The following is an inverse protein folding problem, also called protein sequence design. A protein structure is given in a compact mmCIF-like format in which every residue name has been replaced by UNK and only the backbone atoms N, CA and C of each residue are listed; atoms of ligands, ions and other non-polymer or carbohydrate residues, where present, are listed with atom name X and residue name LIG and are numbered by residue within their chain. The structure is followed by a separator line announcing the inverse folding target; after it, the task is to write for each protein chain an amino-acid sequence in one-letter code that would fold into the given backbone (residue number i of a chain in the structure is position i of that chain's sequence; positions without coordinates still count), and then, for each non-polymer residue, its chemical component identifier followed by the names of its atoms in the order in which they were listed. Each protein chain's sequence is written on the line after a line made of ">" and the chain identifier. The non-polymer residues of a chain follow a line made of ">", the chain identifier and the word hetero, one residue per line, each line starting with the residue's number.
data_IF_913453028988
#
_entry.id   IF_913453028988
#
_cell.length_a   1.000
_cell.length_b   1.000
_cell.length_c   1.000
_cell.angle_alpha   90.00
_cell.angle_beta   90.00
_cell.angle_gamma   90.00
#
_symmetry.space_group_name_H-M   'P 1'
#
loop_
_entity.id
_entity.type
_entity.pdbx_description
1 polymer ?
#
# COMPACT_ATOMS: atom_id res chain seq x y z
N UNK A 1 20.74 -9.93 11.64
CA UNK A 1 22.07 -10.15 11.00
C UNK A 1 22.56 -8.49 11.31
N UNK A 2 23.52 -8.22 12.06
CA UNK A 2 23.64 -7.09 12.43
C UNK A 2 24.94 -6.32 12.16
N UNK A 3 25.15 -4.94 12.10
CA UNK A 3 26.06 -4.29 12.53
C UNK A 3 26.25 -3.17 13.34
N UNK A 4 27.37 -3.16 13.98
CA UNK A 4 28.12 -1.95 14.84
C UNK A 4 28.31 -0.92 14.37
N UNK A 5 28.21 0.52 14.90
CA UNK A 5 28.97 1.62 14.15
C UNK A 5 29.98 1.62 15.66
N UNK A 6 31.20 2.86 14.78
CA UNK A 6 31.85 3.21 16.03
C UNK A 6 31.12 4.35 16.66
N UNK A 7 30.09 4.66 16.73
CA UNK A 7 29.03 5.54 18.06
C UNK A 7 27.98 4.38 18.66
N UNK A 8 28.22 3.45 18.41
CA UNK A 8 27.73 2.29 19.36
C UNK A 8 26.35 2.49 18.88
N UNK A 9 26.10 2.84 17.74
CA UNK A 9 24.65 2.38 17.04
C UNK A 9 24.53 1.13 16.51
N UNK A 10 23.84 0.29 16.32
CA UNK A 10 23.42 -0.86 15.75
C UNK A 10 22.25 -0.70 14.78
N UNK A 11 22.49 -1.30 13.59
CA UNK A 11 21.75 -1.61 12.73
C UNK A 11 21.50 -2.84 12.34
N UNK A 12 20.33 -3.67 12.70
CA UNK A 12 19.95 -5.38 12.58
C UNK A 12 19.01 -5.26 11.38
N UNK A 13 19.13 -6.61 10.28
CA UNK A 13 18.01 -6.61 9.32
C UNK A 13 17.40 -7.97 10.12
N UNK A 14 16.14 -7.08 10.23
CA UNK A 14 14.99 -8.08 10.78
C UNK A 14 14.31 -9.05 9.62
N UNK A 15 13.80 -10.23 9.70
CA UNK A 15 12.76 -10.62 8.22
C UNK A 15 11.26 -9.98 8.60
N UNK A 16 10.67 -9.24 7.59
CA UNK A 16 9.56 -9.04 7.57
C UNK A 16 8.26 -10.08 8.26
N UNK A 17 8.20 -10.49 8.91
CA UNK A 17 7.28 -11.15 9.85
C UNK A 17 6.85 -10.91 10.98
N UNK A 18 5.68 -10.72 11.46
CA UNK A 18 5.59 -10.08 12.99
C UNK A 18 5.93 -10.64 14.12
N UNK A 19 6.00 -11.88 13.87
CA UNK A 19 6.28 -12.59 14.97
C UNK A 19 8.03 -12.83 15.42
N UNK A 20 8.78 -12.03 14.35
CA UNK A 20 10.34 -12.23 14.78
C UNK A 20 10.91 -10.91 14.75
N UNK A 21 10.38 -9.84 14.81
CA UNK A 21 10.36 -8.86 15.21
C UNK A 21 10.32 -8.04 16.77
N UNK A 22 8.75 -8.51 17.56
CA UNK A 22 8.18 -8.14 18.72
C UNK A 22 10.05 -8.13 20.07
N UNK A 23 9.99 -6.78 20.36
CA UNK A 23 10.80 -6.78 21.76
C UNK A 23 11.93 -6.65 21.13
N UNK A 24 12.30 -5.57 19.61
CA UNK A 24 13.19 -4.55 20.07
C UNK A 24 12.72 -3.11 20.48
N UNK A 25 13.65 -2.09 20.84
CA UNK A 25 13.87 -0.86 20.98
C UNK A 25 14.60 -0.27 19.52
N UNK A 26 13.46 0.63 19.04
CA UNK A 26 14.53 1.59 17.46
C UNK A 26 14.08 2.68 18.11
N UNK A 27 15.48 3.67 17.27
CA UNK A 27 15.20 4.63 17.43
C UNK A 27 14.80 5.52 15.35
N UNK A 28 14.76 4.37 15.21
CA UNK A 28 14.63 4.30 13.08
C UNK A 28 14.01 2.74 12.86
N UNK A 29 13.06 2.65 12.43
CA UNK A 29 12.91 1.19 11.32
C UNK A 29 12.76 1.32 10.24
N UNK A 30 13.19 1.17 9.61
CA UNK A 30 12.87 1.10 7.94
C UNK A 30 12.43 0.06 7.37
N UNK A 31 10.93 -0.03 6.83
CA UNK A 31 10.02 -1.07 6.14
C UNK A 31 10.68 -0.93 4.72
N UNK A 32 11.51 -2.02 4.66
CA UNK A 32 11.92 -2.20 2.53
C UNK A 32 10.74 -3.10 1.89
N UNK A 33 10.35 -2.72 0.59
CA UNK A 33 9.14 -3.30 0.06
C UNK A 33 7.96 -2.86 0.63
N UNK A 34 7.87 -2.12 1.24
CA UNK A 34 6.76 -1.56 1.80
C UNK A 34 5.15 -2.03 1.29
N UNK A 35 5.07 -1.34 -0.05
CA UNK A 35 4.07 -2.26 -0.60
C UNK A 35 3.47 -3.51 -0.63
N UNK A 36 4.33 -4.68 -0.17
CA UNK A 36 3.95 -6.38 -0.14
C UNK A 36 3.74 -6.44 1.55
N UNK A 37 3.93 -5.49 2.64
CA UNK A 37 3.76 -5.59 3.85
C UNK A 37 2.13 -5.07 4.71
N UNK A 38 1.68 -6.56 5.37
CA UNK A 38 0.78 -6.20 5.70
C UNK A 38 0.58 -5.72 6.91
N UNK A 39 -0.78 -5.11 7.53
CA UNK A 39 -1.10 -4.55 8.46
C UNK A 39 -0.51 -5.13 10.27
N UNK A 40 -0.07 -6.24 10.16
CA UNK A 40 0.52 -6.99 10.79
C UNK A 40 1.45 -7.01 11.46
N UNK A 41 2.39 -6.03 10.49
CA UNK A 41 3.87 -5.74 10.64
C UNK A 41 3.60 -4.31 11.10
N UNK A 42 2.95 -3.73 10.93
CA UNK A 42 3.08 -2.30 11.71
C UNK A 42 2.52 -2.22 13.07
N UNK A 43 1.60 -3.70 13.70
CA UNK A 43 0.93 -3.19 14.63
C UNK A 43 2.37 -3.78 15.88
N UNK A 44 3.38 -4.99 15.41
CA UNK A 44 4.35 -5.04 15.72
C UNK A 44 5.62 -4.59 15.63
N UNK A 45 5.96 -3.26 14.90
CA UNK A 45 6.74 -2.27 14.98
C UNK A 45 6.58 -1.56 15.64
N UNK A 46 5.28 -0.98 15.97
CA UNK A 46 4.80 0.20 16.26
C UNK A 46 5.34 -0.17 18.03
N UNK A 47 4.95 -0.80 18.80
CA UNK A 47 5.60 -0.63 20.16
C UNK A 47 6.92 -0.56 20.60
N UNK A 48 8.07 -0.95 19.39
CA UNK A 48 8.97 -0.64 19.45
C UNK A 48 9.85 0.77 19.07
N UNK A 49 9.25 1.91 18.97
CA UNK A 49 9.32 3.09 18.79
C UNK A 49 8.71 4.20 19.63
N UNK A 50 7.69 3.24 20.87
CA UNK A 50 7.72 3.87 21.95
C UNK A 50 7.63 4.77 22.62
N UNK A 51 9.20 3.93 23.31
CA UNK A 51 10.21 4.37 24.26
C UNK A 51 11.55 5.19 23.73
N UNK A 52 11.43 5.61 22.53
CA UNK A 52 12.92 7.00 21.86
C UNK A 52 12.61 7.72 21.40
N UNK A 53 11.17 7.97 20.79
CA UNK A 53 10.49 9.10 20.13
C UNK A 53 10.68 8.48 18.21
N UNK A 54 10.80 7.27 18.10
CA UNK A 54 11.28 7.18 16.70
C UNK A 54 10.74 7.28 15.71
N UNK A 55 11.28 7.07 14.63
CA UNK A 55 11.15 7.25 13.17
C UNK A 55 10.50 5.87 12.51
N UNK A 56 9.47 6.00 11.66
CA UNK A 56 8.87 4.69 10.66
C UNK A 56 9.25 5.27 9.68
N UNK A 57 10.09 4.65 8.22
CA UNK A 57 9.67 4.99 7.05
C UNK A 57 9.75 3.91 6.48
N UNK A 58 8.60 3.62 5.36
CA UNK A 58 8.46 2.96 4.07
C UNK A 58 9.14 3.41 3.35
N UNK A 59 9.96 2.29 2.81
CA UNK A 59 10.45 2.00 1.46
C UNK A 59 9.91 1.30 0.27
N UNK A 60 9.72 1.68 -0.63
CA UNK A 60 9.94 0.65 -1.95
C UNK A 60 8.66 1.08 -2.87
N UNK A 61 8.27 0.24 -3.63
CA UNK A 61 6.91 0.45 -4.58
C UNK A 61 5.47 -0.18 -4.66
N UNK A 62 4.50 0.68 -4.60
CA UNK A 62 3.16 0.47 -4.70
C UNK A 62 3.08 -1.10 -5.67
N UNK A 63 1.94 -1.55 -4.67
CA UNK A 63 1.42 -3.08 -5.10
C UNK A 63 -0.45 -2.67 -4.76
N UNK A 64 -0.57 -1.49 -5.08
CA UNK A 64 -2.25 -1.09 -4.99
C UNK A 64 -2.92 -0.22 -4.15
N UNK A 65 -4.06 -0.04 -4.34
CA UNK A 65 -4.43 0.78 -3.21
C UNK A 65 -5.07 -0.02 -1.84
N UNK A 66 -4.04 -1.10 -1.79
CA UNK A 66 -4.42 -1.39 -0.12
C UNK A 66 -3.30 -1.34 0.53
N UNK A 67 -3.58 -1.85 2.07
CA UNK A 67 -2.67 -2.05 2.99
C UNK A 67 -1.83 -0.94 3.82
N UNK A 68 -0.88 -1.08 4.78
CA UNK A 68 -0.43 0.20 5.67
C UNK A 68 0.57 1.11 4.49
N UNK A 69 1.04 0.57 3.95
CA UNK A 69 2.19 1.37 2.66
C UNK A 69 0.87 2.75 2.13
N UNK A 70 -0.16 2.00 1.28
CA UNK A 70 -1.05 3.03 0.38
C UNK A 70 -1.99 3.59 1.88
N UNK A 71 -2.26 3.01 2.76
CA UNK A 71 -2.81 3.94 3.64
C UNK A 71 -2.19 5.09 4.23
N UNK A 72 -0.97 5.15 4.44
CA UNK A 72 0.16 6.16 4.85
C UNK A 72 -0.09 6.97 4.05
N UNK A 73 0.19 6.36 2.66
CA UNK A 73 0.82 7.52 1.43
C UNK A 73 -0.47 8.22 0.80
N UNK A 74 -1.78 7.17 0.84
CA UNK A 74 -3.16 8.60 0.84
C UNK A 74 -3.36 9.25 1.66
N UNK A 75 -3.76 8.83 3.37
CA UNK A 75 -4.24 9.49 4.34
C UNK A 75 -3.26 9.19 5.67
N UNK A 76 -1.71 9.35 5.47
CA UNK A 76 -0.84 9.65 6.70
C UNK A 76 -1.02 10.80 6.90
N UNK A 77 -1.70 11.28 8.22
CA UNK A 77 -0.86 12.71 8.97
C UNK A 77 0.37 12.74 9.75
N UNK A 78 0.89 13.87 9.63
CA UNK A 78 2.56 13.53 9.79
C UNK A 78 3.53 13.11 8.77
N UNK A 79 2.93 12.17 7.95
CA UNK A 79 4.06 11.35 7.24
C UNK A 79 4.43 12.80 6.15
N UNK A 80 5.89 12.25 5.89
CA UNK A 80 6.26 13.20 5.08
C UNK A 80 6.69 11.66 3.40
N UNK A 81 5.85 12.44 2.25
CA UNK A 81 5.94 11.63 1.28
C UNK A 81 6.99 11.93 0.43
N UNK A 82 7.82 11.15 -0.55
CA UNK A 82 9.11 11.73 -1.58
C UNK A 82 8.37 10.30 -2.82
N UNK A 83 8.00 10.36 -3.65
CA UNK A 83 8.10 10.04 -5.37
C UNK A 83 8.79 10.16 -6.37
N UNK A 84 9.55 9.54 -6.69
CA UNK A 84 10.89 9.46 -7.79
C UNK A 84 10.63 8.31 -8.21
N UNK A 85 9.99 8.79 -9.94
CA UNK A 85 10.00 8.16 -10.64
C UNK A 85 11.11 7.48 -11.68
N UNK A 86 10.97 6.54 -11.64
CA UNK A 86 12.24 6.21 -13.03
C UNK A 86 12.70 6.61 -13.95
N UNK A 87 11.36 7.40 -14.67
CA UNK A 87 12.04 8.14 -15.92
C UNK A 87 12.11 9.72 -15.34
N UNK A 88 12.21 9.73 -14.55
CA UNK A 88 12.79 11.18 -14.07
C UNK A 88 14.43 10.95 -12.82
N UNK A 89 14.84 10.01 -12.72
CA UNK A 89 15.91 9.51 -12.87
C UNK A 89 17.05 9.68 -13.96
N UNK A 90 18.15 10.52 -13.35
CA UNK A 90 19.58 10.38 -13.91
C UNK A 90 19.81 9.04 -14.51
N UNK A 91 20.18 8.47 -13.33
CA UNK A 91 20.34 7.32 -12.72
C UNK A 91 19.83 5.88 -13.98
N UNK A 92 18.95 5.79 -14.14
CA UNK A 92 17.84 5.01 -15.23
C UNK A 92 17.98 5.52 -16.66
N UNK A 93 18.66 4.68 -17.47
CA UNK A 93 18.73 4.84 -18.95
C UNK A 93 17.23 4.41 -19.25
N UNK A 94 16.79 5.50 -20.56
CA UNK A 94 15.47 5.40 -21.06
C UNK A 94 15.64 3.74 -22.21
N UNK A 95 16.61 3.61 -22.84
CA UNK A 95 16.85 2.03 -23.20
C UNK A 95 16.74 0.98 -21.70
N UNK A 96 17.00 1.08 -20.70
CA UNK A 96 16.90 -0.07 -19.91
C UNK A 96 15.22 0.39 -19.95
N UNK A 97 14.46 1.24 -19.36
CA UNK A 97 12.92 1.28 -19.36
C UNK A 97 12.34 0.81 -20.38
N UNK A 98 12.52 0.85 -21.54
CA UNK A 98 11.92 0.62 -23.08
C UNK A 98 12.17 -1.02 -22.97
N UNK A 99 12.96 -1.59 -22.22
CA UNK A 99 13.20 -2.76 -22.20
C UNK A 99 12.06 -3.78 -21.15
N UNK A 100 12.08 -3.04 -20.11
CA UNK A 100 11.10 -3.82 -19.31
C UNK A 100 9.77 -3.21 -19.54
N UNK A 101 9.76 -1.99 -19.87
CA UNK A 101 8.31 -1.78 -20.67
C UNK A 101 7.68 -3.23 -21.84
N UNK A 102 8.55 -3.22 -22.03
CA UNK A 102 8.12 -4.39 -23.44
C UNK A 102 8.21 -5.75 -22.54
N UNK A 103 9.19 -5.60 -21.67
CA UNK A 103 8.89 -7.25 -20.76
C UNK A 103 7.60 -7.67 -19.77
N UNK A 104 7.18 -6.74 -19.79
CA UNK A 104 5.74 -6.41 -18.49
C UNK A 104 4.60 -6.05 -18.87
N UNK A 105 3.46 -6.23 -18.28
CA UNK A 105 2.11 -5.33 -18.86
C UNK A 105 2.15 -4.02 -18.41
N UNK A 106 1.12 -3.25 -19.10
CA UNK A 106 1.79 -2.08 -18.70
C UNK A 106 1.58 -1.48 -17.31
N UNK A 107 0.22 -2.44 -16.59
CA UNK A 107 0.15 -1.75 -15.05
C UNK A 107 1.67 -2.32 -14.20
N UNK A 108 2.06 -3.42 -14.58
CA UNK A 108 2.73 -3.46 -13.52
C UNK A 108 4.19 -2.69 -14.09
N UNK A 109 4.40 -2.20 -15.20
CA UNK A 109 5.64 -1.36 -15.44
C UNK A 109 5.09 -0.09 -14.77
N UNK A 110 3.94 0.45 -14.76
CA UNK A 110 3.10 1.74 -14.02
C UNK A 110 3.60 1.77 -12.69
N UNK A 111 2.99 0.66 -11.94
CA UNK A 111 3.59 0.14 -10.76
C UNK A 111 5.06 0.15 -10.32
N UNK A 112 6.14 -0.33 -10.86
CA UNK A 112 7.46 -0.54 -10.70
C UNK A 112 8.07 -0.05 -10.87
N UNK A 113 7.43 1.34 -11.87
CA UNK A 113 8.66 2.32 -12.50
C UNK A 113 8.20 3.30 -12.32
N UNK A 114 6.59 3.67 -12.66
CA UNK A 114 6.07 5.18 -12.26
C UNK A 114 5.51 5.36 -10.66
N UNK A 115 5.41 4.71 -9.97
CA UNK A 115 5.22 4.74 -8.96
C UNK A 115 3.31 5.02 -8.65
N UNK A 116 2.77 3.98 -9.26
CA UNK A 116 1.48 4.46 -9.54
C UNK A 116 1.04 3.21 -8.63
N UNK A 117 0.22 3.59 -7.89
CA UNK A 117 -0.52 2.88 -6.95
C UNK A 117 -2.00 2.00 -7.38
N UNK A 118 -2.79 2.70 -8.37
CA UNK A 118 -3.72 2.29 -9.43
C UNK A 118 -3.43 0.94 -10.26
N UNK A 119 -2.51 0.99 -10.39
CA UNK A 119 -2.20 0.27 -11.17
C UNK A 119 -1.57 -1.21 -10.91
N UNK A 120 -1.02 -0.95 -9.29
CA UNK A 120 -0.73 -2.28 -8.72
C UNK A 120 -1.35 -3.69 -8.55
N UNK A 121 -1.07 -4.95 -8.68
CA UNK A 121 -1.84 -5.76 -9.06
C UNK A 121 -2.15 -6.77 -7.49
N UNK A 122 -1.88 -6.03 -6.36
CA UNK A 122 -1.39 -6.86 -5.04
C UNK A 122 -2.76 -7.58 -4.90
N UNK A 123 -3.93 -7.64 -4.76
CA UNK A 123 -5.11 -8.38 -4.61
C UNK A 123 -6.18 -8.26 -5.39
N UNK A 124 -6.38 -7.80 -6.73
CA UNK A 124 -7.05 -7.63 -7.67
C UNK A 124 -7.34 -8.96 -8.80
N UNK A 125 -7.77 -9.51 -9.11
CA UNK A 125 -7.99 -10.87 -10.25
C UNK A 125 -8.57 -9.80 -11.64
N UNK A 126 -9.41 -8.78 -10.88
CA UNK A 126 -9.89 -7.72 -12.00
C UNK A 126 -9.40 -6.46 -12.06
N UNK A 127 -9.79 -6.41 -13.46
CA UNK A 127 -9.03 -4.58 -13.67
C UNK A 127 -8.66 -3.30 -12.68
N UNK A 128 -8.38 -2.06 -12.49
CA UNK A 128 -8.36 -1.59 -12.08
C UNK A 128 -9.66 -1.20 -11.69
N UNK A 129 -10.11 -0.28 -10.66
CA UNK A 129 -11.37 0.52 -9.96
C UNK A 129 -12.54 0.81 -11.28
N UNK A 130 -11.73 1.85 -12.09
CA UNK A 130 -12.35 2.24 -13.48
C UNK A 130 -13.07 1.21 -14.17
N UNK A 131 -12.11 0.42 -14.68
CA UNK A 131 -12.40 -0.99 -15.11
C UNK A 131 -13.68 -1.65 -14.63
N UNK A 132 -13.54 -1.92 -13.76
CA UNK A 132 -14.61 -2.54 -13.09
C UNK A 132 -16.01 -1.82 -12.94
N UNK A 133 -15.57 -0.56 -12.60
CA UNK A 133 -16.63 0.37 -12.91
C UNK A 133 -17.36 0.49 -14.02
N UNK A 134 -16.56 0.40 -14.91
CA UNK A 134 -16.80 0.31 -16.52
C UNK A 134 -17.26 -0.69 -16.69
N UNK A 135 -17.30 -2.02 -15.93
CA UNK A 135 -18.50 -3.08 -16.69
C UNK A 135 -19.58 -3.21 -15.86
N UNK A 136 -19.87 -2.62 -15.01
CA UNK A 136 -21.72 -2.52 -14.84
C UNK A 136 -22.49 -2.30 -15.94
N UNK A 137 -23.18 -2.97 -16.03
CA UNK A 137 -24.61 -3.03 -17.10
C UNK A 137 -25.39 -2.53 -15.99
N UNK A 138 -26.29 -1.55 -17.04
CA UNK A 138 -27.69 -1.10 -16.18
C UNK A 138 -28.83 -2.39 -16.21
N UNK A 139 -29.58 -2.54 -15.47
CA UNK A 139 -30.71 -3.71 -15.21
C UNK A 139 -31.47 -4.27 -16.79
N UNK A 140 -31.48 -2.98 -17.47
CA UNK A 140 -32.36 -2.85 -19.14
C UNK A 140 -31.22 -3.27 -19.72
N UNK A 141 -30.15 -3.85 -19.70
CA UNK A 141 -28.98 -4.27 -20.72
C UNK A 141 -28.70 -5.26 -19.98
N UNK A 142 -29.00 -5.75 -18.72
CA UNK A 142 -28.53 -6.88 -18.52
C UNK A 142 -29.23 -8.26 -19.34
N UNK A 143 -28.73 -9.26 -20.15
CA UNK A 143 -29.35 -10.37 -20.72
C UNK A 143 -29.60 -11.36 -20.01
N UNK A 144 -30.40 -12.02 -19.99
CA UNK A 144 -31.28 -13.18 -19.24
C UNK A 144 -29.44 -13.74 -18.97
N UNK A 145 -29.18 -14.74 -18.06
CA UNK A 145 -28.25 -15.15 -17.21
C UNK A 145 -27.91 -16.66 -17.73
N UNK A 146 -27.08 -16.60 -19.04
CA UNK A 146 -27.26 -17.88 -19.87
C UNK A 146 -26.25 -19.04 -18.66
N UNK A 147 -25.43 -18.34 -17.46
CA UNK A 147 -24.46 -19.04 -17.40
C UNK A 147 -25.17 -20.74 -16.18
N UNK A 148 -23.87 -21.88 -16.76
CA UNK A 148 -24.29 -22.80 -15.96
C UNK A 148 -23.04 -23.00 -14.70
N UNK A 149 -23.29 -22.68 -13.47
CA UNK A 149 -22.51 -23.21 -12.51
C UNK A 149 -22.14 -24.68 -12.14
N UNK A 150 -21.05 -25.07 -12.89
CA UNK A 150 -20.90 -26.44 -12.69
C UNK A 150 -19.19 -26.71 -11.59
N UNK A 151 -20.17 -26.55 -9.67
CA UNK A 151 -19.40 -26.74 -8.59
C UNK A 151 -19.20 -28.07 -8.18
N UNK A 152 -17.39 -29.01 -8.53
CA UNK A 152 -17.55 -29.86 -7.79
C UNK A 152 -17.10 -30.15 -6.82
N UNK A 153 -18.08 -30.16 -5.72
CA UNK A 153 -18.04 -30.64 -4.31
C UNK A 153 -18.30 -29.66 -3.30
N UNK A 154 -19.66 -30.57 -2.64
CA UNK A 154 -20.05 -30.07 -1.13
C UNK A 154 -20.68 -28.77 -1.21
N UNK A 155 -21.48 -28.57 -1.30
CA UNK A 155 -22.37 -27.21 -0.25
C UNK A 155 -24.10 -27.44 -0.49
N UNK A 156 -23.94 -27.53 0.81
CA UNK A 156 -25.18 -27.86 1.58
C UNK A 156 -26.07 -26.17 1.78
N UNK A 157 -27.18 -26.26 0.39
CA UNK A 157 -27.65 -25.42 0.73
C UNK A 157 -28.37 -24.40 1.61
N UNK A 158 -28.40 -22.92 1.32
CA UNK A 158 -29.25 -22.10 2.28
C UNK A 158 -30.07 -20.99 1.21
N UNK A 159 -30.88 -20.68 0.97
CA UNK A 159 -31.24 -19.89 0.42
C UNK A 159 -32.01 -19.07 0.95
N UNK A 160 -31.75 -17.63 1.89
CA UNK A 160 -32.99 -16.63 2.67
C UNK A 160 -32.97 -15.41 1.57
N UNK A 161 -34.16 -15.35 1.44
CA UNK A 161 -34.41 -13.95 0.89
C UNK A 161 -35.01 -12.87 1.55
N UNK A 162 -35.13 -11.34 1.69
CA UNK A 162 -35.02 -10.69 2.50
C UNK A 162 -35.65 -9.63 2.00
N UNK A 163 -37.29 -9.28 1.84
CA UNK A 163 -37.59 -7.91 1.10
C UNK A 163 -36.86 -6.67 2.20
N UNK A 164 -36.77 -5.40 1.25
CA UNK A 164 -36.76 -4.24 1.11
C UNK A 164 -37.52 -3.34 2.48
N UNK A 165 -36.61 -2.67 2.65
CA UNK A 165 -36.96 -0.91 2.85
C UNK A 165 -36.65 -0.75 4.90
N UNK A 166 -36.26 0.74 4.53
CA UNK A 166 -36.36 1.61 5.82
C UNK A 166 -35.31 2.68 5.95
N UNK A 167 -35.36 4.40 5.85
CA UNK A 167 -34.59 4.72 5.62
C UNK A 167 -33.42 4.90 7.50
N UNK A 168 -33.04 6.58 7.45
CA UNK A 168 -32.53 7.22 9.09
C UNK A 168 -30.78 6.92 9.06
N UNK A 169 -30.27 8.10 8.71
CA UNK A 169 -30.07 9.56 8.86
C UNK A 169 -28.79 10.36 10.19
N UNK A 170 -28.54 11.50 9.93
CA UNK A 170 -27.73 12.09 9.97
C UNK A 170 -26.15 11.74 10.54
N UNK A 171 -25.12 12.26 10.66
CA UNK A 171 -24.16 13.78 10.35
C UNK A 171 -23.87 14.43 11.56
N UNK A 172 -22.03 14.03 11.43
CA UNK A 172 -21.91 15.03 12.22
C UNK A 172 -20.49 15.81 11.73
N UNK A 173 -20.33 17.09 11.80
CA UNK A 173 -19.19 18.00 11.72
C UNK A 173 -18.23 17.81 12.61
N UNK A 174 -16.89 18.93 12.28
CA UNK A 174 -16.30 19.73 13.50
C UNK A 174 -14.75 18.94 13.43
N UNK A 175 -14.24 19.73 12.30
CA UNK A 175 -12.70 20.40 13.03
C UNK A 175 -11.91 20.12 13.78
N UNK A 176 -10.76 20.05 13.36
CA UNK A 176 -9.47 20.24 14.34
C UNK A 176 -7.90 20.63 13.77
N UNK A 177 -7.32 21.93 14.50
CA UNK A 177 -6.32 22.59 13.68
C UNK A 177 -5.22 22.62 13.56
N UNK A 178 -4.35 23.02 13.27
CA UNK A 178 -3.06 23.29 12.70
C UNK A 178 -1.89 23.54 13.76
N UNK A 179 -0.91 22.91 14.14
CA UNK A 179 0.16 24.02 14.44
C UNK A 179 1.58 23.29 13.90
N UNK A 180 2.26 24.08 13.08
CA UNK A 180 4.17 24.41 12.75
C UNK A 180 5.16 23.19 13.84
N UNK A 181 5.59 22.45 12.66
CA UNK A 181 6.93 22.16 13.18
C UNK A 181 7.69 21.38 11.74
N UNK A 182 7.75 23.21 10.92
CA UNK A 182 8.56 23.14 9.70
C UNK A 182 10.25 22.83 10.19
N UNK A 183 11.05 22.26 8.72
CA UNK A 183 12.23 22.12 9.02
C UNK A 183 13.29 21.29 9.83
N UNK A 184 13.79 20.21 9.30
CA UNK A 184 15.37 20.41 9.09
C UNK A 184 15.11 18.73 8.42
N UNK A 185 16.13 18.90 7.53
CA UNK A 185 16.88 17.06 6.63
C UNK A 185 16.79 17.01 5.79
N UNK A 186 17.07 18.16 4.46
CA UNK A 186 16.84 17.22 2.84
C UNK A 186 17.76 18.69 1.99
N UNK A 187 18.86 19.12 2.59
CA UNK A 187 19.35 19.93 2.09
C UNK A 187 21.46 19.56 1.74
N UNK A 188 21.16 17.76 1.68
CA UNK A 188 22.28 17.77 1.69
C UNK A 188 22.52 16.21 0.49
N UNK A 189 21.33 16.29 -0.20
CA UNK A 189 21.09 14.59 -1.46
C UNK A 189 20.88 15.87 -2.81
N UNK A 190 22.31 16.22 -3.30
CA UNK A 190 22.34 17.01 -5.08
C UNK A 190 23.33 15.68 -5.40
N UNK A 191 21.57 14.89 -6.23
CA UNK A 191 22.26 14.23 -7.32
C UNK A 191 22.32 14.37 -8.53
#
# INVERSE_FOLDING_TARGET
>A
MGLELANESAIEALPGNASGIQGYDADLVIVDEGGFVGAELLDAITPSLATTDGRLVFAGRPNGEWGPFYEVYAHGVGWEQHIVRADESPLITPGFLASERARMSEREFAAQYLCDFASGSGRSLFGSREEIEAAFLSEEEAGPWLGEFVGGGVTTSAVARSPSGAGVGKGVDESLSLSHADRIFWESFHW
#
